data_IF_879458980494
#
_entry.id   IF_879458980494
#
_cell.length_a   1.000
_cell.length_b   1.000
_cell.length_c   1.000
_cell.angle_alpha   90.00
_cell.angle_beta   90.00
_cell.angle_gamma   90.00
#
_symmetry.space_group_name_H-M   'P 1'
#
loop_
_entity.id
_entity.type
_entity.pdbx_description
1 polymer ?
#
# COMPACT_ATOMS: atom_id res chain seq x y z
N UNK A 1 2.03 -6.77 -5.29
CA UNK A 1 2.76 -8.03 -4.70
C UNK A 1 3.88 -8.99 -5.46
N UNK A 2 3.32 -9.16 -6.91
CA UNK A 2 4.15 -9.75 -7.86
C UNK A 2 5.86 -9.82 -7.52
N UNK A 3 5.92 -8.67 -7.10
CA UNK A 3 7.49 -7.99 -7.35
C UNK A 3 8.40 -8.81 -5.48
N UNK A 4 7.38 -8.35 -4.54
CA UNK A 4 8.11 -8.91 -3.69
C UNK A 4 7.66 -10.34 -3.29
N UNK A 5 6.98 -11.13 -3.74
CA UNK A 5 6.83 -12.33 -3.47
C UNK A 5 8.08 -13.11 -4.67
N UNK A 6 8.79 -12.74 -5.38
CA UNK A 6 9.75 -12.94 -6.04
C UNK A 6 11.01 -12.72 -5.25
N UNK A 7 11.41 -11.72 -4.99
CA UNK A 7 12.14 -10.79 -4.02
C UNK A 7 12.42 -11.56 -2.58
N UNK A 8 11.35 -12.25 -1.82
CA UNK A 8 11.74 -13.24 -1.03
C UNK A 8 11.65 -14.73 -1.16
N UNK A 9 12.13 -14.98 -2.51
CA UNK A 9 12.28 -16.36 -2.96
C UNK A 9 13.63 -16.15 -3.74
N UNK A 10 13.90 -14.65 -4.19
CA UNK A 10 15.28 -14.42 -4.76
C UNK A 10 16.44 -14.12 -3.45
N UNK A 11 15.56 -13.79 -2.14
CA UNK A 11 16.64 -13.14 -1.27
C UNK A 11 17.17 -11.49 -1.53
N UNK A 12 16.54 -11.25 -2.09
CA UNK A 12 17.02 -9.59 -2.53
C UNK A 12 16.03 -9.13 -0.97
N UNK A 13 16.57 -9.22 0.29
CA UNK A 13 16.80 -8.67 1.70
C UNK A 13 16.50 -7.26 1.72
N UNK A 14 17.00 -6.44 0.61
CA UNK A 14 16.87 -5.23 0.11
C UNK A 14 15.73 -4.58 0.23
N UNK A 15 15.41 -5.31 -1.01
CA UNK A 15 14.07 -4.78 -1.31
C UNK A 15 12.57 -5.06 -0.74
N UNK A 16 12.88 -6.46 0.03
CA UNK A 16 12.12 -7.22 0.78
C UNK A 16 11.82 -6.07 2.37
N UNK A 17 12.89 -5.61 2.85
CA UNK A 17 12.79 -4.11 3.82
C UNK A 17 12.44 -3.25 3.58
N UNK A 18 12.06 -2.76 2.20
CA UNK A 18 11.94 -1.26 1.37
C UNK A 18 10.66 -1.45 1.64
N UNK A 19 9.99 -2.67 1.17
CA UNK A 19 8.53 -2.97 1.41
C UNK A 19 7.99 -2.90 2.83
N UNK A 20 8.59 -3.48 3.48
CA UNK A 20 8.10 -3.90 5.16
C UNK A 20 8.04 -2.20 6.00
N UNK A 21 8.74 -1.61 5.56
CA UNK A 21 8.93 -0.20 5.73
C UNK A 21 7.37 0.88 5.58
N UNK A 22 6.62 0.13 4.57
CA UNK A 22 5.14 0.89 3.96
C UNK A 22 4.24 0.61 5.46
N UNK A 23 3.74 1.31 5.74
CA UNK A 23 2.86 1.67 7.08
C UNK A 23 1.97 0.96 7.10
N UNK A 24 1.00 0.34 5.98
CA UNK A 24 0.28 -0.92 6.31
C UNK A 24 0.90 -2.35 6.34
N UNK A 25 2.78 -2.69 6.35
CA UNK A 25 2.72 -3.77 6.47
C UNK A 25 3.86 -3.62 7.77
N UNK A 26 3.58 -2.37 8.31
CA UNK A 26 4.60 -2.04 9.98
C UNK A 26 3.56 -2.98 11.23
N UNK A 27 2.23 -2.39 10.37
CA UNK A 27 1.36 -3.23 11.17
C UNK A 27 1.22 -4.93 11.74
N UNK A 28 1.84 -5.32 10.42
CA UNK A 28 2.03 -7.10 10.37
C UNK A 28 3.25 -7.66 11.10
N UNK A 29 3.15 -7.21 12.21
CA UNK A 29 4.05 -7.71 13.22
C UNK A 29 4.76 -9.22 13.28
N UNK A 30 3.84 -10.12 12.60
CA UNK A 30 3.93 -11.29 12.98
C UNK A 30 4.64 -11.97 11.33
N UNK A 31 3.87 -11.04 10.30
CA UNK A 31 4.90 -11.47 9.18
C UNK A 31 6.33 -10.71 9.02
N UNK A 32 6.10 -9.62 9.79
CA UNK A 32 7.94 -8.72 9.82
C UNK A 32 8.74 -9.96 10.70
N UNK A 33 8.15 -10.40 11.77
CA UNK A 33 8.99 -11.66 12.56
C UNK A 33 9.52 -12.93 11.60
N UNK A 34 8.57 -13.35 11.18
CA UNK A 34 9.16 -14.97 10.34
C UNK A 34 9.57 -13.89 8.95
N UNK A 35 9.72 -12.86 8.58
CA UNK A 35 10.86 -12.52 7.62
C UNK A 35 12.24 -12.46 8.20
N UNK A 36 12.47 -11.88 9.39
CA UNK A 36 13.25 -11.55 10.30
C UNK A 36 14.14 -13.03 10.59
N UNK A 37 13.24 -13.78 11.05
CA UNK A 37 13.82 -15.41 11.32
C UNK A 37 14.07 -16.16 10.37
N UNK A 38 13.57 -15.65 8.88
CA UNK A 38 14.04 -16.30 7.92
C UNK A 38 15.44 -16.17 7.34
N UNK A 39 15.77 -14.27 7.40
CA UNK A 39 17.22 -13.90 7.77
C UNK A 39 18.22 -14.34 8.17
N UNK A 40 17.63 -14.85 9.50
CA UNK A 40 18.47 -15.30 10.62
C UNK A 40 18.63 -16.41 10.45
N UNK A 41 18.01 -17.72 9.89
CA UNK A 41 18.66 -18.89 9.87
C UNK A 41 19.39 -18.97 8.29
N UNK A 42 19.40 -17.99 7.36
CA UNK A 42 20.13 -18.04 6.32
C UNK A 42 21.53 -17.87 6.60
N UNK A 43 21.81 -16.34 7.77
CA UNK A 43 22.60 -16.41 8.56
C UNK A 43 23.45 -17.57 9.21
N UNK A 44 22.57 -18.09 10.11
CA UNK A 44 23.13 -19.40 10.83
C UNK A 44 23.52 -20.31 9.64
N UNK A 45 22.94 -20.75 8.97
CA UNK A 45 23.17 -21.82 7.75
C UNK A 45 24.92 -21.41 7.15
N UNK A 46 24.71 -20.09 6.92
CA UNK A 46 26.18 -19.48 5.98
C UNK A 46 26.76 -19.96 6.97
N UNK A 47 26.67 -20.25 8.04
CA UNK A 47 28.05 -19.68 9.71
C UNK A 47 28.40 -18.55 9.94
N UNK A 48 27.56 -17.58 9.54
CA UNK A 48 28.02 -15.55 9.53
C UNK A 48 27.46 -15.99 11.12
N UNK A 49 28.11 -16.44 12.08
CA UNK A 49 27.12 -16.34 13.81
C UNK A 49 27.52 -14.88 14.30
N UNK A 50 28.43 -14.10 13.94
CA UNK A 50 29.06 -13.08 14.44
C UNK A 50 27.39 -11.80 13.58
N UNK A 51 27.40 -11.82 12.89
CA UNK A 51 25.94 -11.27 12.03
C UNK A 51 24.90 -11.38 12.50
N UNK A 52 24.82 -13.11 12.43
CA UNK A 52 23.47 -13.55 13.38
C UNK A 52 23.22 -13.25 14.37
N UNK A 53 24.24 -13.33 15.41
CA UNK A 53 23.88 -12.46 17.21
C UNK A 53 23.78 -11.04 16.75
N UNK A 54 24.25 -10.20 15.61
CA UNK A 54 23.88 -8.75 15.62
C UNK A 54 22.48 -8.98 14.87
N UNK A 55 21.92 -9.79 14.22
CA UNK A 55 20.74 -9.54 13.77
C UNK A 55 19.80 -9.76 14.94
N UNK A 56 20.07 -11.13 15.57
CA UNK A 56 19.05 -12.15 16.68
C UNK A 56 19.01 -10.60 17.60
N UNK A 57 20.23 -9.93 18.19
CA UNK A 57 19.76 -9.21 19.19
C UNK A 57 18.93 -7.29 18.53
N UNK A 58 19.26 -7.12 18.01
CA UNK A 58 18.59 -5.59 16.88
C UNK A 58 17.24 -6.02 16.54
N UNK A 59 17.10 -7.07 15.48
CA UNK A 59 16.03 -7.28 14.58
C UNK A 59 15.02 -8.03 15.25
N UNK A 60 15.18 -9.48 16.11
CA UNK A 60 14.66 -10.10 16.06
C UNK A 60 14.08 -10.18 17.56
N UNK A 61 15.16 -10.08 18.73
CA UNK A 61 14.65 -9.35 20.16
C UNK A 61 13.03 -8.54 20.80
N UNK A 62 13.14 -7.36 19.88
CA UNK A 62 11.88 -6.77 20.07
C UNK A 62 10.69 -7.65 19.57
N UNK A 63 10.94 -8.64 19.02
CA UNK A 63 9.34 -9.58 18.85
C UNK A 63 9.62 -10.50 19.26
N UNK A 64 10.34 -10.94 20.43
CA UNK A 64 10.55 -12.12 21.36
C UNK A 64 9.04 -12.28 21.69
N UNK A 65 8.03 -11.56 22.31
CA UNK A 65 6.43 -11.48 22.52
C UNK A 65 6.04 -12.13 21.58
N UNK A 66 6.13 -12.32 20.04
CA UNK A 66 5.60 -12.42 18.90
C UNK A 66 5.55 -14.39 18.51
N UNK A 67 6.91 -15.11 19.66
CA UNK A 67 6.87 -16.44 19.35
C UNK A 67 5.71 -17.29 19.36
N UNK A 68 5.77 -18.39 18.31
CA UNK A 68 5.24 -19.40 18.24
C UNK A 68 4.96 -20.28 19.46
N UNK A 69 5.79 -20.67 19.59
CA UNK A 69 5.74 -21.82 21.23
C UNK A 69 7.22 -20.98 22.08
N UNK A 70 6.44 -21.34 23.24
CA UNK A 70 7.29 -20.82 24.09
C UNK A 70 8.92 -20.43 24.35
N UNK A 71 9.30 -21.53 23.93
CA UNK A 71 11.09 -21.58 23.44
C UNK A 71 11.68 -21.47 22.37
N UNK A 72 10.80 -20.70 21.77
CA UNK A 72 11.28 -20.84 20.14
C UNK A 72 12.42 -19.75 20.01
N UNK A 73 12.43 -18.77 20.70
CA UNK A 73 13.14 -17.49 20.83
C UNK A 73 14.64 -18.23 21.81
N UNK A 74 14.58 -19.32 22.44
CA UNK A 74 15.68 -19.59 23.17
C UNK A 74 16.32 -20.39 22.07
N UNK A 75 15.74 -21.17 21.71
CA UNK A 75 15.95 -22.36 20.50
C UNK A 75 16.52 -21.24 19.41
N UNK A 76 16.16 -19.77 19.02
CA UNK A 76 17.21 -19.21 18.03
C UNK A 76 18.34 -18.94 18.71
N UNK A 77 18.19 -18.56 20.03
CA UNK A 77 19.62 -18.71 20.84
C UNK A 77 20.60 -19.31 20.88
N UNK A 78 19.77 -20.67 20.78
CA UNK A 78 21.04 -21.91 20.79
C UNK A 78 21.19 -22.28 19.33
N UNK A 79 21.12 -22.34 18.45
CA UNK A 79 21.62 -22.15 17.14
C UNK A 79 22.63 -21.68 16.88
N UNK A 80 23.02 -20.65 17.65
CA UNK A 80 24.29 -19.77 17.51
C UNK A 80 25.71 -20.49 17.71
N UNK A 81 25.41 -21.72 18.34
CA UNK A 81 26.07 -22.58 18.93
C UNK A 81 26.23 -24.25 18.32
N UNK A 82 25.07 -24.35 17.49
CA UNK A 82 25.18 -25.52 17.00
C UNK A 82 26.01 -25.49 15.54
N UNK A 83 25.52 -27.00 14.93
CA UNK A 83 26.41 -27.24 13.64
C UNK A 83 25.58 -27.02 12.41
N UNK A 84 24.54 -27.13 12.92
CA UNK A 84 23.35 -27.90 12.07
C UNK A 84 21.96 -27.24 12.66
N UNK A 85 21.06 -26.45 11.71
CA UNK A 85 20.19 -25.88 12.32
C UNK A 85 18.77 -26.78 12.65
N UNK A 86 18.95 -27.96 11.62
CA UNK A 86 18.22 -29.23 11.78
C UNK A 86 18.28 -30.07 13.11
N UNK A 87 19.06 -29.55 13.99
CA UNK A 87 19.45 -30.38 15.73
C UNK A 87 18.17 -29.31 16.36
N UNK A 88 18.16 -28.67 16.05
CA UNK A 88 16.86 -27.17 16.85
C UNK A 88 15.61 -27.67 15.92
N UNK A 89 15.52 -27.35 14.76
CA UNK A 89 14.54 -26.91 13.80
C UNK A 89 14.34 -28.28 12.96
N UNK A 90 13.53 -29.28 13.05
CA UNK A 90 13.58 -30.52 12.14
C UNK A 90 13.05 -30.33 11.02
N UNK A 91 12.08 -28.83 11.26
CA UNK A 91 11.57 -28.95 9.52
C UNK A 91 12.14 -28.00 9.04
N UNK A 92 13.29 -27.54 9.16
CA UNK A 92 14.22 -26.85 8.33
C UNK A 92 14.79 -27.82 7.22
N UNK A 93 14.55 -27.18 6.44
CA UNK A 93 14.25 -27.93 4.98
C UNK A 93 15.00 -27.87 3.53
N UNK A 94 16.20 -26.59 4.18
CA UNK A 94 16.93 -25.77 3.35
C UNK A 94 16.36 -24.43 3.16
N UNK A 95 17.43 -23.04 2.78
CA UNK A 95 17.11 -22.12 2.65
C UNK A 95 15.52 -21.93 1.50
N UNK A 96 15.83 -22.21 0.60
CA UNK A 96 14.60 -22.38 -0.63
C UNK A 96 13.78 -22.92 -0.31
N UNK A 97 13.36 -24.05 0.40
CA UNK A 97 12.05 -24.37 1.18
C UNK A 97 11.67 -23.18 2.21
N UNK A 98 12.39 -23.12 2.91
CA UNK A 98 11.84 -21.72 4.24
C UNK A 98 11.58 -20.42 3.28
N UNK A 99 11.90 -19.88 2.53
CA UNK A 99 11.61 -19.18 1.59
C UNK A 99 10.68 -19.33 0.88
N UNK A 100 10.03 -20.63 0.61
CA UNK A 100 9.13 -20.62 -0.53
C UNK A 100 7.91 -20.83 0.45
N UNK A 101 7.96 -21.12 1.44
CA UNK A 101 6.72 -21.22 2.68
C UNK A 101 6.56 -19.40 2.68
N UNK A 102 7.67 -18.89 3.44
CA UNK A 102 7.43 -17.43 3.32
C UNK A 102 6.82 -17.02 2.43
N UNK A 103 7.20 -17.01 1.55
CA UNK A 103 6.44 -16.39 0.22
C UNK A 103 4.88 -16.79 -0.24
N UNK A 104 4.85 -18.12 0.19
CA UNK A 104 3.37 -18.79 0.50
C UNK A 104 2.31 -17.80 1.48
N UNK A 105 3.11 -17.82 2.57
CA UNK A 105 2.27 -17.06 3.63
C UNK A 105 1.96 -15.83 3.61
N UNK A 106 2.90 -15.07 2.90
CA UNK A 106 2.94 -13.77 2.49
C UNK A 106 1.29 -13.69 1.03
N UNK A 107 1.46 -14.58 -0.21
CA UNK A 107 0.39 -14.25 -0.56
C UNK A 107 -0.91 -14.71 -0.28
N UNK A 108 -0.77 -15.69 1.00
CA UNK A 108 -2.31 -16.06 1.41
C UNK A 108 -2.85 -14.34 2.43
N UNK A 109 -1.86 -13.81 3.44
CA UNK A 109 -1.94 -12.25 3.97
C UNK A 109 -2.99 -11.50 2.94
N UNK A 110 -2.01 -11.32 1.98
CA UNK A 110 -2.06 -10.00 0.82
C UNK A 110 -3.89 -10.27 0.05
N UNK A 111 -4.29 -11.88 0.03
CA UNK A 111 -5.14 -12.14 -0.52
C UNK A 111 -6.05 -12.01 0.30
N UNK A 112 -6.03 -12.04 1.60
CA UNK A 112 -7.23 -12.17 2.65
C UNK A 112 -7.28 -10.67 2.91
N UNK A 113 -6.73 -9.68 2.64
CA UNK A 113 -6.74 -8.32 3.32
C UNK A 113 -7.46 -7.92 2.04
N UNK A 114 -6.93 -8.63 0.66
CA UNK A 114 -7.83 -8.26 -0.12
C UNK A 114 -9.48 -8.25 -0.24
N UNK A 115 -9.41 -9.72 0.09
CA UNK A 115 -11.04 -9.81 0.77
C UNK A 115 -11.40 -9.33 1.62
N UNK A 116 -11.04 -9.19 2.26
CA UNK A 116 -11.56 -8.09 3.90
C UNK A 116 -11.72 -6.73 3.63
N UNK A 117 -11.02 -6.13 2.72
CA UNK A 117 -11.08 -4.76 1.93
C UNK A 117 -12.11 -4.85 0.90
N UNK A 118 -12.69 -6.35 0.21
CA UNK A 118 -13.66 -6.30 -0.45
C UNK A 118 -14.97 -6.68 0.52
N UNK A 119 -15.06 -7.11 1.40
CA UNK A 119 -16.22 -7.34 2.50
C UNK A 119 -16.74 -6.05 2.64
N UNK A 120 -15.91 -5.43 3.16
CA UNK A 120 -15.93 -4.04 3.97
C UNK A 120 -16.54 -2.75 3.24
N UNK A 121 -15.87 -3.20 1.78
CA UNK A 121 -16.13 -2.15 0.82
C UNK A 121 -17.45 -3.01 -0.09
N UNK A 122 -18.91 -2.63 0.51
CA UNK A 122 -19.60 -3.96 0.13
C UNK A 122 -20.00 -3.97 -1.34
N UNK A 123 -19.35 -5.05 -1.90
CA UNK A 123 -19.37 -5.51 -3.32
C UNK A 123 -17.94 -4.35 -3.75
N UNK A 124 -16.80 -5.19 -4.34
CA UNK A 124 -16.32 -4.28 -5.62
C UNK A 124 -16.97 -4.09 -6.54
N UNK A 125 -17.86 -2.97 -6.48
CA UNK A 125 -18.62 -2.68 -7.40
C UNK A 125 -17.84 -2.50 -8.56
N UNK A 126 -18.06 -3.73 -9.64
CA UNK A 126 -17.20 -3.16 -10.66
C UNK A 126 -17.64 -2.13 -11.46
N UNK A 127 -16.53 -1.19 -11.17
CA UNK A 127 -16.50 0.14 -11.52
C UNK A 127 -16.10 0.51 -12.80
N UNK A 128 -16.92 0.80 -13.74
CA UNK A 128 -16.48 0.62 -15.00
C UNK A 128 -15.68 1.91 -15.29
N UNK A 129 -14.98 1.54 -16.42
CA UNK A 129 -13.83 1.98 -16.87
C UNK A 129 -14.04 3.27 -17.15
N UNK A 130 -13.19 4.60 -16.64
CA UNK A 130 -13.41 5.85 -17.19
C UNK A 130 -14.68 6.51 -15.71
N UNK A 131 -14.92 5.54 -14.98
CA UNK A 131 -16.36 6.03 -14.01
C UNK A 131 -16.08 7.77 -13.89
N UNK A 132 -14.54 8.01 -13.07
CA UNK A 132 -14.80 9.11 -12.40
C UNK A 132 -14.83 10.28 -13.50
N UNK A 133 -14.15 10.00 -14.86
CA UNK A 133 -14.37 10.60 -15.95
C UNK A 133 -16.18 11.51 -16.26
N UNK A 134 -16.96 10.03 -16.38
CA UNK A 134 -18.42 10.19 -16.11
C UNK A 134 -19.10 11.28 -15.24
N UNK A 135 -18.33 10.55 -13.78
CA UNK A 135 -18.65 11.81 -13.11
C UNK A 135 -18.77 13.04 -12.92
N UNK A 136 -17.77 13.58 -13.45
CA UNK A 136 -16.95 14.69 -13.41
C UNK A 136 -17.82 15.03 -14.64
N UNK A 137 -18.27 15.10 -16.11
CA UNK A 137 -18.79 14.51 -16.80
C UNK A 137 -19.90 15.77 -16.64
N UNK A 138 -20.87 14.64 -15.84
CA UNK A 138 -21.92 14.49 -15.48
C UNK A 138 -22.19 15.52 -14.12
N UNK A 139 -20.97 16.45 -13.37
CA UNK A 139 -21.08 17.09 -12.55
C UNK A 139 -21.32 18.28 -13.58
N UNK A 140 -20.33 18.53 -14.71
CA UNK A 140 -20.53 19.65 -15.15
C UNK A 140 -21.99 19.83 -16.34
N UNK A 141 -22.31 19.16 -16.51
CA UNK A 141 -23.92 18.73 -17.09
C UNK A 141 -24.54 19.30 -16.21
N UNK A 142 -24.65 18.95 -14.89
CA UNK A 142 -25.33 19.52 -14.18
C UNK A 142 -25.36 20.87 -13.71
N UNK A 143 -23.57 21.65 -13.62
CA UNK A 143 -23.77 23.12 -13.47
C UNK A 143 -24.10 24.20 -14.51
N UNK A 144 -24.40 23.53 -15.41
CA UNK A 144 -24.80 23.91 -16.91
C UNK A 144 -26.48 23.84 -16.97
N UNK A 145 -27.10 22.93 -16.91
CA UNK A 145 -28.84 23.16 -16.40
C UNK A 145 -29.06 23.74 -15.23
N UNK A 146 -28.13 23.56 -14.04
CA UNK A 146 -28.51 24.10 -12.70
C UNK A 146 -28.43 25.56 -12.99
N UNK A 147 -27.82 26.30 -13.93
CA UNK A 147 -27.72 27.68 -14.33
C UNK A 147 -28.91 28.49 -14.68
N UNK A 148 -28.95 29.79 -14.01
CA UNK A 148 -29.78 30.76 -14.54
C UNK A 148 -30.42 31.28 -15.79
N UNK A 149 -29.26 30.83 -16.92
CA UNK A 149 -29.18 31.07 -18.01
C UNK A 149 -29.01 29.98 -18.78
N UNK A 150 -29.85 29.05 -19.05
CA UNK A 150 -29.20 28.21 -19.91
C UNK A 150 -28.52 28.62 -21.55
N UNK A 151 -27.75 28.24 -21.57
CA UNK A 151 -27.29 28.44 -22.66
C UNK A 151 -27.71 27.41 -24.19
N UNK A 152 -27.87 27.86 -25.17
CA UNK A 152 -28.51 27.19 -26.31
C UNK A 152 -27.59 26.05 -27.10
N UNK A 153 -26.26 26.28 -26.63
CA UNK A 153 -25.03 25.82 -27.44
C UNK A 153 -24.13 25.04 -26.39
N UNK A 154 -23.65 24.23 -26.42
CA UNK A 154 -22.83 24.29 -25.27
C UNK A 154 -21.82 24.44 -24.79
N UNK A 155 -21.66 25.58 -23.88
CA UNK A 155 -20.44 26.66 -23.32
C UNK A 155 -19.15 25.93 -23.03
N UNK A 156 -18.07 26.33 -23.81
CA UNK A 156 -16.91 26.31 -23.59
C UNK A 156 -16.49 25.90 -22.11
N UNK A 157 -16.18 25.15 -21.35
CA UNK A 157 -15.87 24.67 -20.19
C UNK A 157 -13.95 25.38 -19.79
N UNK A 158 -14.11 26.17 -19.06
CA UNK A 158 -12.58 26.80 -19.22
C UNK A 158 -11.46 26.41 -18.17
N UNK A 159 -12.18 25.94 -16.85
CA UNK A 159 -12.07 24.92 -15.57
C UNK A 159 -12.79 23.98 -14.74
N UNK A 160 -12.18 23.29 -14.07
CA UNK A 160 -12.78 22.03 -13.15
C UNK A 160 -12.50 23.03 -11.48
N UNK A 161 -11.92 23.77 -11.49
CA UNK A 161 -11.43 23.99 -10.13
C UNK A 161 -12.47 24.86 -9.52
N UNK A 162 -13.36 25.50 -10.71
CA UNK A 162 -14.52 26.73 -9.84
C UNK A 162 -15.88 25.89 -10.52
N UNK A 163 -16.65 26.53 -9.89
CA UNK A 163 -18.21 25.50 -11.19
C UNK A 163 -18.35 26.61 -12.05
N UNK A 164 -19.34 26.14 -12.87
CA UNK A 164 -19.57 26.72 -14.33
C UNK A 164 -20.09 27.77 -14.07
N UNK A 165 -20.64 29.00 -14.64
CA UNK A 165 -21.12 29.98 -14.23
C UNK A 165 -21.59 30.74 -15.77
N UNK A 166 -22.33 30.67 -16.37
CA UNK A 166 -23.16 31.16 -17.54
C UNK A 166 -22.70 33.20 -17.78
N UNK A 167 -21.69 32.96 -19.15
CA UNK A 167 -21.32 34.04 -18.90
C UNK A 167 -23.07 35.02 -20.00
N UNK A 168 -23.08 36.09 -19.00
CA UNK A 168 -24.37 37.15 -19.26
C UNK A 168 -23.97 38.71 -19.73
N UNK A 169 -24.39 39.22 -20.99
CA UNK A 169 -24.29 39.99 -21.75
C UNK A 169 -25.54 41.20 -21.34
N UNK A 170 -25.38 41.97 -20.10
CA UNK A 170 -26.43 43.07 -20.36
C UNK A 170 -26.90 43.15 -21.80
N UNK A 171 -28.44 43.59 -21.87
CA UNK A 171 -28.97 43.08 -22.78
C UNK A 171 -29.81 44.92 -22.72
N UNK A 172 -29.64 45.55 -21.66
CA UNK A 172 -30.17 46.86 -21.14
C UNK A 172 -28.94 47.75 -20.07
N UNK A 173 -29.03 48.79 -20.97
CA UNK A 173 -27.79 50.14 -20.09
C UNK A 173 -28.99 50.71 -19.31
N UNK A 174 -28.15 50.33 -17.64
CA UNK A 174 -28.70 50.53 -16.78
C UNK A 174 -28.66 52.30 -16.41
N UNK A 175 -27.70 52.38 -16.82
CA UNK A 175 -27.09 54.07 -16.38
C UNK A 175 -26.45 54.81 -17.93
N UNK A 176 -26.92 55.93 -18.11
CA UNK A 176 -26.33 56.04 -19.80
C UNK A 176 -25.57 57.56 -18.60
N UNK A 177 -24.54 57.87 -18.92
CA UNK A 177 -23.62 59.23 -17.98
C UNK A 177 -23.49 59.97 -19.42
N UNK A 178 -24.25 60.83 -19.31
CA UNK A 178 -23.73 62.01 -20.47
C UNK A 178 -23.18 63.14 -19.66
N UNK A 179 -21.80 63.68 -20.32
CA UNK A 179 -21.16 64.57 -19.38
C UNK A 179 -21.79 66.10 -20.01
N UNK A 180 -21.50 67.36 -19.09
CA UNK A 180 -21.70 68.22 -19.35
C UNK A 180 -21.12 68.90 -20.64
N UNK A 181 -21.65 69.52 -21.83
CA UNK A 181 -21.49 70.18 -22.73
C UNK A 181 -20.80 71.40 -22.69
N UNK A 182 -21.21 72.05 -21.35
CA UNK A 182 -20.76 73.37 -21.16
C UNK A 182 -19.51 73.30 -20.40
N UNK A 183 -18.37 73.88 -20.61
CA UNK A 183 -17.28 74.46 -19.86
C UNK A 183 -18.00 75.45 -18.63
#
# INVERSE_FOLDING_TARGET
WKTVKRAIIEGDWAEVEKFCNKSSIKSMKNFLYCVYKQQYLELVDGQEYQKAFTYLTKKLKPFEALQSHPDEFKNLCYLLTCKNISDVDKEWDGIASGRNRLAGMFGSLMTDTETTEKANAGDGADVPPGRLLELLEQAVEFQISSSRYQPRLLPPITSLLEDYRCFVLPNALVHQYQGHASN
#
